data_IF_329632187611
#
_entry.id   IF_329632187611
#
_cell.length_a   1.000
_cell.length_b   1.000
_cell.length_c   1.000
_cell.angle_alpha   90.00
_cell.angle_beta   90.00
_cell.angle_gamma   90.00
#
_symmetry.space_group_name_H-M   'P 1'
#
loop_
_entity.id
_entity.type
_entity.pdbx_description
1 polymer ?
#
# COMPACT_ATOMS: atom_id res chain seq x y z
N UNK A 1 -21.07 21.47 15.29
CA UNK A 1 -20.24 21.33 14.11
C UNK A 1 -18.67 20.64 14.51
N UNK A 2 -17.85 20.04 14.31
CA UNK A 2 -16.72 19.73 13.96
C UNK A 2 -15.61 20.72 13.02
N UNK A 3 -15.08 21.43 13.95
CA UNK A 3 -14.03 22.42 12.80
C UNK A 3 -13.33 20.92 12.21
N UNK A 4 -13.48 21.43 10.90
CA UNK A 4 -12.35 20.92 9.69
C UNK A 4 -11.32 21.25 10.35
N UNK A 5 -9.93 20.62 10.20
CA UNK A 5 -8.79 21.23 10.56
C UNK A 5 -8.58 21.85 9.20
N UNK A 6 -8.06 23.52 9.31
CA UNK A 6 -8.21 24.30 8.46
C UNK A 6 -6.90 24.24 8.08
N UNK A 7 -5.67 23.42 7.30
CA UNK A 7 -4.84 23.63 7.25
C UNK A 7 -4.29 24.31 6.05
N UNK A 8 -3.16 25.49 5.93
CA UNK A 8 -2.62 26.50 4.97
C UNK A 8 -2.22 25.92 3.55
N UNK A 9 -2.99 25.43 3.16
CA UNK A 9 -2.88 25.09 1.32
C UNK A 9 -1.53 25.51 0.61
N UNK A 10 -1.11 26.97 1.16
CA UNK A 10 -0.38 27.81 0.21
C UNK A 10 0.99 27.21 1.31
N UNK A 11 0.98 26.32 2.08
CA UNK A 11 2.20 25.69 2.88
C UNK A 11 2.73 24.30 1.86
N UNK A 12 1.85 24.10 1.57
CA UNK A 12 1.78 22.50 0.94
C UNK A 12 2.95 22.86 0.14
N UNK A 13 3.66 21.62 0.34
CA UNK A 13 5.34 21.25 -0.96
C UNK A 13 5.16 19.81 -0.93
N UNK A 14 4.77 18.92 -0.46
CA UNK A 14 4.62 17.69 -0.26
C UNK A 14 3.64 16.63 -0.34
N UNK A 15 3.19 15.93 -1.29
CA UNK A 15 1.58 14.78 -0.71
C UNK A 15 2.71 13.20 -1.04
N UNK A 16 2.50 12.86 0.82
CA UNK A 16 2.75 11.61 1.29
C UNK A 16 1.66 10.67 1.39
N UNK A 17 2.14 9.55 0.28
CA UNK A 17 0.83 8.55 -0.32
C UNK A 17 1.46 7.22 0.60
N UNK A 18 0.36 6.76 1.31
CA UNK A 18 0.69 5.47 1.50
C UNK A 18 -0.18 4.57 0.12
N UNK A 19 0.72 3.58 -0.77
CA UNK A 19 0.38 3.59 -1.99
C UNK A 19 -0.48 2.35 -2.05
N UNK A 20 -0.22 0.95 -1.26
CA UNK A 20 -1.20 0.07 -1.34
C UNK A 20 -2.88 0.57 -1.22
N UNK A 21 -4.01 -0.08 -1.65
CA UNK A 21 -5.11 0.83 -1.52
C UNK A 21 -5.39 2.09 -1.81
N UNK A 22 -4.51 2.73 -2.34
CA UNK A 22 -4.41 4.59 -2.89
C UNK A 22 -4.15 4.62 -4.10
N UNK A 23 -3.25 4.18 -4.45
CA UNK A 23 -1.93 4.28 -5.64
C UNK A 23 -2.15 3.09 -6.04
N UNK A 24 -2.55 1.96 -5.54
CA UNK A 24 -2.98 0.30 -6.33
C UNK A 24 -3.29 -0.65 -5.72
N UNK A 25 -3.62 -1.59 -5.94
CA UNK A 25 -4.47 -2.75 -5.71
C UNK A 25 -3.34 -4.20 -6.11
N UNK A 26 -3.87 -5.35 -5.21
CA UNK A 26 -4.26 -6.34 -5.71
C UNK A 26 -4.68 -6.96 -7.19
N UNK A 27 -4.34 -7.63 -7.54
CA UNK A 27 -4.71 -7.70 -9.34
C UNK A 27 -5.98 -8.68 -9.35
N UNK A 28 -5.51 -9.69 -8.16
CA UNK A 28 -6.10 -10.96 -7.11
C UNK A 28 -7.22 -10.30 -6.72
N UNK A 29 -6.98 -9.21 -5.85
CA UNK A 29 -7.85 -9.03 -4.32
C UNK A 29 -7.45 -9.36 -3.45
N UNK A 30 -6.03 -9.79 -2.95
CA UNK A 30 -5.70 -10.64 -2.24
C UNK A 30 -4.43 -10.66 -2.54
N UNK A 31 -3.70 -10.22 -1.21
CA UNK A 31 -2.11 -9.63 -1.39
C UNK A 31 -1.23 -10.80 -0.82
N UNK A 32 -1.38 -11.93 -1.31
CA UNK A 32 -0.90 -13.22 -1.24
C UNK A 32 -1.09 -14.45 -2.12
N UNK A 33 -1.82 -13.47 -3.38
CA UNK A 33 -1.65 -14.55 -4.53
C UNK A 33 -1.84 -14.20 -5.71
N UNK A 34 -0.24 -14.39 -6.11
CA UNK A 34 0.06 -13.96 -7.72
C UNK A 34 -1.41 -13.82 -8.90
N UNK A 35 -0.96 -12.78 -9.39
CA UNK A 35 -2.20 -12.79 -10.64
C UNK A 35 -2.42 -14.02 -11.53
N UNK A 36 -1.00 -14.43 -12.01
CA UNK A 36 -1.46 -16.10 -12.50
C UNK A 36 -1.52 -17.11 -11.72
N UNK A 37 -1.78 -17.43 -10.51
CA UNK A 37 -1.72 -17.98 -9.29
C UNK A 37 -2.32 -19.64 -9.84
N UNK A 38 -3.54 -19.12 -10.66
CA UNK A 38 -4.38 -20.41 -10.97
C UNK A 38 -4.16 -20.66 -12.52
N UNK A 39 -2.69 -20.54 -12.92
CA UNK A 39 -1.86 -21.45 -14.17
C UNK A 39 -1.79 -22.46 -13.74
N UNK A 40 -0.93 -22.42 -12.05
CA UNK A 40 -0.21 -23.05 -11.91
C UNK A 40 -0.96 -24.07 -10.61
N UNK A 41 -2.14 -23.63 -10.29
CA UNK A 41 -2.54 -24.26 -9.28
C UNK A 41 -3.95 -24.90 -9.78
N UNK A 42 -5.21 -25.77 -9.62
CA UNK A 42 -6.33 -25.97 -9.65
C UNK A 42 -7.45 -25.00 -8.91
N UNK A 43 -7.89 -24.39 -9.86
CA UNK A 43 -9.07 -23.24 -9.01
C UNK A 43 -10.48 -23.92 -8.72
N UNK A 44 -10.58 -24.97 -8.88
CA UNK A 44 -11.72 -25.48 -8.50
C UNK A 44 -11.42 -26.26 -7.08
N UNK A 45 -10.29 -26.53 -6.68
CA UNK A 45 -9.68 -27.11 -5.89
C UNK A 45 -9.56 -25.90 -4.54
N UNK A 46 -8.70 -25.09 -5.20
CA UNK A 46 -8.83 -23.88 -4.52
C UNK A 46 -9.85 -23.25 -3.71
N UNK A 47 -11.12 -23.08 -4.86
CA UNK A 47 -12.65 -23.19 -4.54
C UNK A 47 -13.65 -23.62 -3.45
N UNK A 48 -13.07 -25.11 -3.51
CA UNK A 48 -13.65 -25.60 -3.17
C UNK A 48 -13.60 -25.69 -1.40
N UNK A 49 -12.72 -25.01 -0.54
CA UNK A 49 -12.89 -25.10 0.63
C UNK A 49 -13.56 -23.48 0.87
N UNK A 50 -14.38 -23.12 2.34
CA UNK A 50 -14.99 -22.10 2.11
C UNK A 50 -13.96 -20.69 1.93
N UNK A 51 -14.40 -19.43 1.90
CA UNK A 51 -13.23 -18.32 1.78
C UNK A 51 -12.44 -18.23 3.23
N UNK A 52 -13.52 -18.42 4.49
CA UNK A 52 -12.66 -18.47 5.90
C UNK A 52 -11.47 -19.31 6.13
N UNK A 53 -11.74 -20.20 5.64
CA UNK A 53 -10.58 -21.97 5.46
C UNK A 53 -9.36 -21.89 4.41
N UNK A 54 -9.57 -21.15 3.86
CA UNK A 54 -8.42 -20.28 2.87
C UNK A 54 -7.94 -19.50 3.12
N UNK A 55 -8.60 -18.39 4.08
CA UNK A 55 -8.17 -17.03 4.73
C UNK A 55 -7.13 -17.78 6.32
N UNK A 56 -7.35 -18.48 6.76
CA UNK A 56 -6.30 -19.22 7.81
C UNK A 56 -5.20 -20.31 7.22
N UNK A 57 -5.71 -20.57 5.71
CA UNK A 57 -4.33 -21.17 5.31
C UNK A 57 -3.44 -20.21 4.93
N UNK A 58 -3.33 -18.75 5.10
CA UNK A 58 -2.17 -18.13 4.65
C UNK A 58 -0.72 -18.01 5.57
N UNK A 59 0.08 -18.40 5.49
CA UNK A 59 1.33 -18.26 6.53
C UNK A 59 1.41 -17.09 7.55
N UNK A 60 1.03 -16.20 6.83
CA UNK A 60 0.63 -15.11 8.14
C UNK A 60 0.01 -14.94 9.33
N UNK A 61 -0.63 -16.26 9.36
CA UNK A 61 -1.54 -16.76 10.20
C UNK A 61 -1.14 -18.19 10.59
N UNK A 62 -0.18 -19.15 10.12
CA UNK A 62 0.16 -20.46 10.48
C UNK A 62 1.39 -20.13 10.94
N UNK A 63 1.98 -19.39 10.49
CA UNK A 63 3.59 -18.93 10.92
C UNK A 63 4.52 -17.94 11.25
N UNK A 64 4.35 -17.69 12.94
CA UNK A 64 4.87 -16.32 13.32
C UNK A 64 6.12 -15.87 12.87
N UNK A 65 7.08 -16.58 12.11
CA UNK A 65 8.21 -16.09 11.21
C UNK A 65 7.86 -15.85 9.94
N UNK A 66 6.91 -15.76 9.72
CA UNK A 66 6.68 -15.15 8.66
C UNK A 66 6.19 -13.35 8.79
N UNK A 67 7.19 -12.33 8.55
CA UNK A 67 6.97 -11.23 8.76
C UNK A 67 7.14 -10.38 7.44
N UNK A 68 6.48 -10.13 6.38
CA UNK A 68 6.67 -9.19 5.59
C UNK A 68 7.59 -7.58 5.78
N UNK A 69 7.43 -7.15 6.86
CA UNK A 69 7.62 -5.95 7.34
C UNK A 69 8.65 -5.90 7.41
N UNK A 70 9.98 -7.26 7.30
CA UNK A 70 11.23 -7.18 7.73
C UNK A 70 11.82 -7.33 5.95
N UNK A 71 11.14 -7.47 5.15
CA UNK A 71 11.65 -7.94 3.84
C UNK A 71 12.18 -6.47 2.99
N UNK A 72 13.91 -6.39 3.20
CA UNK A 72 14.76 -5.15 2.73
C UNK A 72 14.82 -5.07 1.02
N UNK A 73 15.21 -6.48 0.91
CA UNK A 73 15.68 -6.64 -0.78
C UNK A 73 14.76 -7.60 -1.80
N UNK A 74 15.27 -7.23 -2.49
CA UNK A 74 14.39 -7.97 -3.92
C UNK A 74 14.49 -9.49 -3.74
N UNK A 75 15.93 -9.85 -3.48
CA UNK A 75 15.87 -11.23 -3.20
C UNK A 75 15.43 -11.61 -1.95
N UNK A 76 15.87 -11.58 -0.86
CA UNK A 76 14.55 -11.52 0.53
C UNK A 76 13.11 -11.77 0.13
N UNK A 77 12.53 -10.50 -0.29
CA UNK A 77 11.52 -10.98 -0.71
C UNK A 77 11.09 -12.61 -1.57
N UNK A 78 12.13 -12.88 -2.45
CA UNK A 78 11.86 -13.60 -3.52
C UNK A 78 12.10 -15.00 -2.41
N UNK A 79 12.97 -15.32 -1.41
CA UNK A 79 12.66 -16.14 -0.74
C UNK A 79 11.89 -16.40 0.22
N UNK A 80 11.65 -15.50 0.68
CA UNK A 80 10.12 -15.35 1.76
C UNK A 80 9.09 -15.54 1.29
N UNK A 81 8.76 -15.49 -0.01
CA UNK A 81 7.38 -15.78 -0.80
C UNK A 81 7.60 -17.19 -1.62
N UNK A 82 9.00 -17.60 -1.88
CA UNK A 82 9.06 -19.32 -1.78
C UNK A 82 8.90 -20.00 -0.33
N UNK A 83 9.57 -19.62 0.45
CA UNK A 83 9.21 -20.05 1.29
C UNK A 83 7.31 -20.10 2.08
N UNK A 84 6.56 -19.44 1.76
CA UNK A 84 5.20 -19.14 1.79
C UNK A 84 4.41 -20.56 1.19
N UNK A 85 4.87 -20.27 -0.60
CA UNK A 85 4.29 -21.18 -1.34
C UNK A 85 4.38 -22.74 -0.97
N UNK A 86 5.66 -22.63 -0.09
CA UNK A 86 5.57 -24.30 -0.05
C UNK A 86 5.03 -24.92 1.52
N UNK A 87 4.83 -23.56 2.28
CA UNK A 87 4.14 -23.92 3.87
C UNK A 87 2.70 -23.81 2.97
N UNK A 88 2.42 -23.06 1.96
CA UNK A 88 0.94 -23.15 1.45
C UNK A 88 0.34 -24.37 1.07
N UNK A 89 1.51 -25.03 0.22
CA UNK A 89 1.58 -26.84 -0.34
C UNK A 89 1.61 -27.67 1.04
N UNK A 90 1.72 -27.43 1.84
CA UNK A 90 2.16 -28.52 2.95
C UNK A 90 1.11 -28.51 3.64
N UNK A 91 0.62 -27.47 4.23
CA UNK A 91 -0.75 -27.80 4.82
C UNK A 91 -2.34 -27.16 4.09
N UNK A 92 -1.69 -27.02 2.56
CA UNK A 92 -3.02 -27.41 1.26
C UNK A 92 -2.80 -28.53 0.59
N UNK A 93 -2.27 -29.57 0.93
CA UNK A 93 -2.21 -30.44 -0.86
C UNK A 93 -2.78 -31.02 -1.34
N UNK A 94 -4.27 -30.40 -1.12
CA UNK A 94 -5.25 -30.41 -2.37
C UNK A 94 -5.39 -29.25 -3.50
N UNK A 95 -4.19 -28.42 -3.33
CA UNK A 95 -4.09 -27.14 -3.98
C UNK A 95 -2.98 -27.64 -4.80
N UNK A 96 -2.39 -28.98 -4.89
CA UNK A 96 -1.43 -29.76 -5.81
C UNK A 96 -1.01 -28.85 -6.21
N UNK A 97 0.06 -27.87 -5.48
CA UNK A 97 1.13 -27.44 -6.05
C UNK A 97 2.20 -27.83 -6.26
N UNK A 98 3.04 -28.07 -7.69
CA UNK A 98 4.27 -28.77 -7.75
C UNK A 98 5.15 -27.72 -7.30
N UNK A 99 6.29 -28.77 -7.17
CA UNK A 99 7.40 -27.70 -6.10
C UNK A 99 7.84 -27.09 -7.54
N UNK A 100 8.46 -27.60 -8.55
CA UNK A 100 8.78 -26.95 -9.94
C UNK A 100 8.19 -25.32 -10.27
N UNK A 101 7.52 -25.56 -9.92
CA UNK A 101 6.41 -24.22 -9.60
C UNK A 101 6.16 -23.20 -9.15
N UNK A 102 6.55 -23.67 -7.93
CA UNK A 102 6.76 -22.50 -7.22
C UNK A 102 7.74 -21.30 -7.16
N UNK A 103 8.97 -21.31 -7.54
CA UNK A 103 9.14 -20.47 -8.61
C UNK A 103 8.66 -19.22 -9.58
N UNK A 104 7.98 -20.26 -10.41
CA UNK A 104 7.27 -19.59 -11.66
C UNK A 104 6.29 -18.60 -10.45
N UNK A 105 5.84 -19.61 -9.73
CA UNK A 105 4.74 -18.77 -9.16
C UNK A 105 5.15 -17.35 -8.40
N UNK A 106 6.13 -17.68 -7.77
CA UNK A 106 6.82 -16.19 -7.53
C UNK A 106 7.59 -15.25 -8.22
N UNK A 107 8.08 -15.65 -9.16
CA UNK A 107 8.60 -14.73 -9.92
C UNK A 107 7.45 -13.75 -10.40
N UNK A 108 5.51 -14.55 -10.51
CA UNK A 108 4.92 -13.50 -11.15
C UNK A 108 4.40 -12.61 -9.87
N UNK A 109 4.42 -13.27 -8.74
CA UNK A 109 4.33 -12.29 -7.49
C UNK A 109 5.05 -11.50 -7.12
N UNK A 110 6.59 -11.36 -7.59
CA UNK A 110 7.55 -10.64 -6.98
C UNK A 110 7.24 -9.11 -8.31
N UNK A 111 7.00 -9.34 -9.89
CA UNK A 111 6.75 -8.75 -10.86
C UNK A 111 5.57 -7.85 -11.33
N UNK A 112 4.11 -8.73 -11.41
CA UNK A 112 3.65 -8.69 -11.55
C UNK A 112 2.21 -8.33 -10.01
N UNK A 113 2.67 -8.04 -8.76
CA UNK A 113 2.24 -7.78 -6.90
C UNK A 113 0.63 -7.01 -7.43
N UNK A 114 0.76 -5.94 -8.29
CA UNK A 114 0.18 -4.53 -8.25
C UNK A 114 -0.49 -3.83 -9.74
N UNK A 115 -1.92 -3.83 -9.21
CA UNK A 115 -2.39 -3.19 -10.17
C UNK A 115 -2.31 -1.62 -9.58
N UNK A 116 -2.11 -0.87 -11.00
CA UNK A 116 -2.68 0.72 -10.07
C UNK A 116 -3.45 1.16 -11.05
N UNK A 117 -4.32 1.80 -10.11
CA UNK A 117 -5.60 2.92 -10.47
C UNK A 117 -5.27 3.56 -11.84
N UNK A 118 -6.26 3.70 -13.00
CA UNK A 118 -5.68 4.17 -14.13
C UNK A 118 -5.72 6.14 -13.84
N UNK A 119 -6.02 6.32 -12.74
CA UNK A 119 -6.59 7.82 -12.25
C UNK A 119 -4.72 8.31 -11.80
N UNK A 120 -4.12 7.86 -10.95
CA UNK A 120 -2.94 7.57 -10.91
C UNK A 120 -2.03 8.20 -11.63
N UNK A 121 -1.95 7.09 -13.26
CA UNK A 121 -1.04 7.91 -14.57
C UNK A 121 -1.67 9.60 -14.49
N UNK A 122 -3.09 9.40 -14.28
CA UNK A 122 -2.96 11.16 -14.73
C UNK A 122 -2.93 12.11 -13.66
N UNK A 123 -3.34 11.76 -12.76
CA UNK A 123 -2.86 12.58 -11.06
C UNK A 123 -1.84 12.95 -11.15
N UNK A 124 -0.64 12.24 -10.86
CA UNK A 124 0.78 12.10 -10.29
C UNK A 124 1.02 13.58 -11.42
N UNK A 125 1.53 13.13 -12.67
CA UNK A 125 1.88 14.70 -13.76
C UNK A 125 1.44 15.84 -13.42
N UNK A 126 0.20 15.84 -12.52
CA UNK A 126 -0.54 17.33 -12.76
C UNK A 126 0.09 17.97 -11.31
N UNK A 127 0.15 17.19 -10.34
CA UNK A 127 0.45 17.30 -8.94
C UNK A 127 1.81 17.62 -8.69
N UNK A 128 3.19 16.92 -9.72
CA UNK A 128 4.57 17.43 -9.57
C UNK A 128 4.49 18.65 -10.52
N UNK A 129 3.55 19.16 -11.04
CA UNK A 129 3.77 20.58 -11.41
C UNK A 129 4.09 21.30 -10.08
N UNK A 130 3.46 21.35 -8.98
CA UNK A 130 3.67 22.09 -7.81
C UNK A 130 3.78 21.74 -6.85
N UNK A 131 3.91 20.47 -6.59
CA UNK A 131 4.00 19.62 -5.18
C UNK A 131 5.05 18.73 -5.94
N UNK A 132 5.37 17.99 -4.30
CA UNK A 132 6.34 16.74 -4.41
C UNK A 132 5.70 15.57 -4.06
N UNK A 133 5.28 15.01 -4.39
CA UNK A 133 3.89 13.53 -4.82
C UNK A 133 5.51 12.39 -4.31
N UNK A 134 5.35 11.84 -2.87
CA UNK A 134 6.15 10.87 -2.51
C UNK A 134 5.79 9.77 -2.25
N UNK A 135 5.59 8.56 -2.39
CA UNK A 135 5.45 7.13 -1.99
C UNK A 135 6.04 7.48 -0.45
N UNK A 136 5.05 6.80 0.72
CA UNK A 136 5.31 6.77 2.14
C UNK A 136 4.59 5.16 2.24
N UNK A 137 5.55 4.03 2.24
CA UNK A 137 5.00 2.55 2.52
C UNK A 137 5.65 1.94 3.60
N UNK A 138 5.02 1.42 4.24
CA UNK A 138 5.63 0.08 5.13
C UNK A 138 6.38 -1.15 4.86
N UNK A 139 5.78 -0.92 3.09
CA UNK A 139 5.55 -2.71 2.92
C UNK A 139 6.45 -2.42 1.18
N UNK A 140 7.36 -3.67 1.34
CA UNK A 140 7.68 -4.17 -0.01
C UNK A 140 8.48 -3.66 -1.11
N UNK A 141 9.74 -3.89 -1.41
CA UNK A 141 10.85 -3.51 -1.76
C UNK A 141 10.53 -3.37 -3.30
N UNK A 142 9.73 -4.46 -3.61
CA UNK A 142 9.42 -4.93 -4.92
C UNK A 142 8.25 -3.87 -5.90
N UNK A 143 7.57 -2.48 -4.82
CA UNK A 143 7.14 -1.63 -5.20
C UNK A 143 8.14 -0.56 -5.93
N UNK A 144 8.86 -0.50 -5.29
CA UNK A 144 10.18 0.40 -5.43
C UNK A 144 10.64 0.12 -7.28
N UNK A 145 10.85 -1.12 -7.48
CA UNK A 145 10.96 -1.29 -8.87
C UNK A 145 9.94 -1.07 -9.80
N UNK A 146 8.62 -1.72 -9.37
CA UNK A 146 7.63 -1.62 -10.32
C UNK A 146 7.41 -0.06 -10.46
N UNK A 147 7.27 1.40 -9.46
CA UNK A 147 7.31 2.30 -9.90
C UNK A 147 8.66 2.78 -11.11
N UNK A 148 9.35 2.24 -10.60
CA UNK A 148 10.77 2.59 -11.89
C UNK A 148 10.37 2.20 -13.28
N UNK A 149 9.07 0.68 -13.17
CA UNK A 149 8.86 0.38 -14.84
C UNK A 149 7.82 1.20 -15.41
N UNK A 150 7.04 1.57 -14.30
CA UNK A 150 5.79 2.13 -15.29
C UNK A 150 5.85 3.36 -15.27
N UNK A 151 7.26 4.34 -15.76
CA UNK A 151 7.42 5.82 -16.09
C UNK A 151 6.97 7.19 -15.26
N UNK A 152 6.79 6.22 -13.79
CA UNK A 152 6.72 7.91 -12.71
C UNK A 152 8.15 8.06 -12.49
N UNK A 153 9.25 7.35 -13.07
CA UNK A 153 10.70 7.71 -12.46
C UNK A 153 11.15 9.45 -12.50
N UNK A 154 10.35 10.11 -13.21
CA UNK A 154 10.64 11.70 -12.62
C UNK A 154 10.02 12.15 -12.28
N UNK A 155 8.40 12.11 -11.78
CA UNK A 155 7.58 12.89 -11.37
C UNK A 155 7.50 11.88 -9.61
N UNK A 156 8.02 11.39 -8.98
CA UNK A 156 8.02 10.39 -8.24
C UNK A 156 9.50 9.87 -7.24
N UNK A 157 9.38 10.48 -5.84
CA UNK A 157 10.65 10.05 -5.33
C UNK A 157 10.00 8.79 -4.08
N UNK A 158 10.88 7.61 -3.63
CA UNK A 158 10.32 6.52 -3.70
C UNK A 158 11.27 6.87 -1.99
N UNK A 159 10.69 6.67 -0.70
CA UNK A 159 10.97 6.82 0.50
C UNK A 159 11.61 5.76 0.64
N UNK A 160 12.89 5.39 1.32
CA UNK A 160 13.26 3.77 2.07
C UNK A 160 11.91 2.99 2.48
N UNK A 161 11.88 2.22 2.76
CA UNK A 161 10.74 1.46 2.93
C UNK A 161 10.69 1.09 4.72
N UNK A 162 9.86 1.12 5.42
CA UNK A 162 10.31 1.29 6.85
C UNK A 162 10.94 -0.07 7.36
N UNK A 163 10.86 -1.05 6.66
CA UNK A 163 11.73 -1.90 6.51
C UNK A 163 13.17 -2.08 6.57
N UNK A 164 13.68 -0.97 5.81
CA UNK A 164 15.10 -0.29 5.06
C UNK A 164 15.45 0.35 6.36
N UNK A 165 14.40 1.07 6.73
CA UNK A 165 14.73 1.62 7.95
C UNK A 165 14.71 0.87 9.58
N UNK A 166 14.65 -0.11 9.29
CA UNK A 166 14.30 -0.88 10.61
C UNK A 166 13.05 0.06 11.67
N UNK A 167 12.35 0.43 10.77
CA UNK A 167 10.80 1.02 11.60
C UNK A 167 9.78 0.27 11.86
N UNK A 168 9.36 -0.68 13.09
CA UNK A 168 8.20 -1.34 13.08
C UNK A 168 7.04 -0.18 13.61
N UNK A 169 7.39 1.49 13.53
CA UNK A 169 6.90 2.01 14.14
C UNK A 169 5.98 3.41 13.36
N UNK A 170 4.71 2.93 12.60
CA UNK A 170 4.15 4.24 11.76
C UNK A 170 4.26 5.96 12.17
N UNK A 171 4.13 6.07 13.22
CA UNK A 171 4.81 7.20 14.04
C UNK A 171 6.08 7.87 13.69
N UNK A 172 7.03 6.95 13.74
CA UNK A 172 8.37 7.08 13.40
C UNK A 172 8.59 6.80 12.23
N UNK A 173 8.24 6.31 11.14
CA UNK A 173 8.35 6.15 9.84
C UNK A 173 7.81 7.31 9.24
N UNK A 174 6.72 8.13 9.69
CA UNK A 174 5.99 9.23 8.95
C UNK A 174 7.20 10.77 9.73
N UNK A 175 7.70 10.22 10.62
CA UNK A 175 9.00 11.74 11.07
C UNK A 175 9.90 11.48 10.11
N UNK A 176 10.63 9.93 10.02
CA UNK A 176 11.17 9.49 9.26
C UNK A 176 11.32 9.70 7.75
N UNK A 177 10.16 10.47 7.50
CA UNK A 177 9.89 10.67 6.15
C UNK A 177 9.88 11.99 5.91
N UNK A 178 9.08 12.72 7.01
CA UNK A 178 9.22 14.17 6.94
C UNK A 178 11.13 14.99 7.11
N UNK A 179 11.64 14.20 7.67
CA UNK A 179 13.05 14.63 7.65
C UNK A 179 14.02 14.13 6.97
N UNK A 180 13.61 13.14 5.96
CA UNK A 180 14.33 12.99 4.79
C UNK A 180 13.97 14.04 3.71
N UNK A 181 13.07 14.48 3.47
CA UNK A 181 12.67 15.65 2.79
C UNK A 181 12.80 17.66 3.10
N UNK A 182 13.33 17.28 4.99
CA UNK A 182 13.92 18.67 5.08
C UNK A 182 12.51 19.47 5.33
N UNK A 183 10.96 18.91 5.21
CA UNK A 183 10.46 19.23 5.45
C UNK A 183 9.53 19.52 7.14
N UNK A 184 8.64 20.47 7.15
CA UNK A 184 8.25 20.57 8.73
C UNK A 184 7.18 20.22 7.93
N UNK A 185 6.36 19.30 9.30
CA UNK A 185 4.76 18.75 9.62
C UNK A 185 3.34 19.52 8.71
N UNK A 186 3.73 20.72 8.74
CA UNK A 186 2.54 21.65 8.09
C UNK A 186 2.64 21.70 6.70
N UNK A 187 3.91 21.33 6.19
CA UNK A 187 4.22 21.53 4.79
C UNK A 187 4.01 20.34 3.87
N UNK A 188 3.06 19.19 4.47
CA UNK A 188 3.19 18.29 3.89
C UNK A 188 1.51 17.65 4.05
N UNK A 189 1.04 17.06 3.05
CA UNK A 189 -0.45 16.18 3.33
C UNK A 189 -0.13 15.02 3.36
N UNK A 190 -0.95 14.13 3.95
CA UNK A 190 -0.42 12.55 4.15
C UNK A 190 -2.00 11.78 3.71
N UNK A 191 -1.80 10.53 2.39
CA UNK A 191 -3.68 10.46 2.05
C UNK A 191 -2.88 8.94 2.62
N UNK A 192 -3.77 7.92 3.01
CA UNK A 192 -4.31 6.62 3.48
C UNK A 192 -5.69 6.25 2.73
N UNK A 193 -5.79 4.81 2.94
CA UNK A 193 -7.16 4.48 3.30
C UNK A 193 -7.22 3.57 4.64
N UNK A 194 -6.64 4.06 5.60
CA UNK A 194 -6.81 3.29 6.77
C UNK A 194 -6.41 4.38 8.09
N UNK A 195 -7.42 4.68 8.42
CA UNK A 195 -7.55 5.57 9.61
C UNK A 195 -6.45 5.79 10.87
N UNK A 196 -6.32 4.64 10.83
CA UNK A 196 -5.27 4.50 12.19
C UNK A 196 -3.57 5.16 11.62
N UNK A 197 -3.41 5.10 10.13
CA UNK A 197 -2.28 5.59 9.88
C UNK A 197 -2.74 7.33 9.60
N UNK A 198 -4.11 7.66 9.16
CA UNK A 198 -4.30 9.07 9.22
C UNK A 198 -3.84 9.58 10.76
N UNK A 199 -4.36 8.82 11.77
CA UNK A 199 -4.05 8.79 13.08
C UNK A 199 -2.87 9.42 13.49
N UNK A 200 -1.67 8.66 13.01
CA UNK A 200 -0.32 8.59 13.23
C UNK A 200 0.30 9.66 12.55
N UNK A 201 0.11 10.25 11.31
CA UNK A 201 0.09 11.77 10.47
C UNK A 201 -0.70 12.77 11.17
N UNK A 202 -1.65 12.68 12.09
CA UNK A 202 -2.53 13.60 12.74
C UNK A 202 -1.38 14.18 14.02
N UNK A 203 -0.69 13.04 14.67
CA UNK A 203 -0.38 13.23 16.11
C UNK A 203 1.07 14.00 15.95
N UNK A 204 1.39 13.87 14.46
CA UNK A 204 2.77 14.47 14.25
C UNK A 204 2.43 16.10 13.76
N UNK A 205 1.32 16.28 13.65
CA UNK A 205 0.92 17.63 13.03
C UNK A 205 1.07 17.61 11.35
N UNK A 206 1.24 16.74 10.64
CA UNK A 206 0.62 16.72 9.12
C UNK A 206 -0.52 16.58 9.00
N UNK A 207 -1.29 17.18 8.25
CA UNK A 207 -2.44 16.93 7.49
C UNK A 207 -2.99 15.73 6.70
N UNK A 208 -3.76 15.42 7.29
CA UNK A 208 -4.46 13.63 6.66
C UNK A 208 -5.44 13.57 6.09
N UNK A 209 -5.56 13.08 4.73
CA UNK A 209 -6.71 12.95 4.35
C UNK A 209 -6.75 11.24 4.55
N UNK A 210 -8.20 10.73 4.83
CA UNK A 210 -8.71 9.29 4.81
C UNK A 210 -9.38 9.33 3.50
N UNK A 211 -8.79 8.18 2.44
CA UNK A 211 -9.37 7.65 1.04
C UNK A 211 -10.85 6.88 1.45
N UNK A 212 -11.50 7.17 0.75
CA UNK A 212 -12.82 5.81 0.80
C UNK A 212 -13.49 5.85 -0.63
N UNK A 213 -13.07 4.91 -1.56
CA UNK A 213 -13.28 5.20 -2.50
C UNK A 213 -14.72 4.51 -2.56
N UNK A 214 -15.21 3.75 -1.90
CA UNK A 214 -16.66 2.75 -2.00
C UNK A 214 -17.50 4.11 -1.25
N UNK A 215 -18.73 4.57 -1.76
CA UNK A 215 -19.59 5.51 -1.15
C UNK A 215 -19.81 5.15 0.53
N UNK A 216 -20.19 4.05 0.54
CA UNK A 216 -20.91 3.82 1.78
C UNK A 216 -20.06 3.37 2.95
N UNK A 217 -18.54 3.28 3.12
CA UNK A 217 -17.46 3.69 3.62
C UNK A 217 -17.41 5.35 3.85
N UNK A 218 -17.57 5.66 2.51
CA UNK A 218 -17.49 7.41 2.28
C UNK A 218 -18.59 7.94 3.44
N UNK A 219 -19.08 7.54 2.89
CA UNK A 219 -20.99 8.15 4.24
C UNK A 219 -20.70 7.80 5.49
N UNK A 220 -20.33 6.47 5.72
CA UNK A 220 -20.14 6.43 6.73
C UNK A 220 -19.05 6.78 8.12
N UNK A 221 -17.90 6.86 7.09
CA UNK A 221 -16.82 7.89 7.96
C UNK A 221 -17.32 9.66 7.98
N UNK A 222 -18.11 9.81 6.97
CA UNK A 222 -18.11 11.66 6.82
C UNK A 222 -19.09 11.75 8.32
N UNK A 223 -19.93 10.49 8.82
CA UNK A 223 -20.95 10.58 9.69
C UNK A 223 -20.34 10.29 11.13
N UNK A 224 -19.38 9.59 11.52
CA UNK A 224 -18.56 9.12 12.06
C UNK A 224 -17.18 9.26 12.74
N UNK A 225 -16.78 10.13 11.59
CA UNK A 225 -15.13 10.42 11.80
C UNK A 225 -15.26 11.87 10.83
N UNK A 226 -16.12 12.73 11.96
CA UNK A 226 -16.08 14.40 11.27
C UNK A 226 -14.92 14.99 11.51
N UNK A 227 -14.01 14.54 12.22
CA UNK A 227 -12.59 15.10 13.07
C UNK A 227 -12.04 14.70 11.63
N UNK A 228 -12.06 14.28 10.62
CA UNK A 228 -10.78 13.83 9.67
C UNK A 228 -11.45 14.83 8.21
N UNK A 229 -10.37 15.00 7.48
CA UNK A 229 -10.58 15.15 5.86
C UNK A 229 -10.47 13.75 5.18
N UNK A 230 -11.65 13.75 4.65
CA UNK A 230 -12.38 12.08 3.95
C UNK A 230 -12.60 12.66 3.01
N UNK A 231 -12.12 12.49 1.76
CA UNK A 231 -12.22 12.32 0.41
C UNK A 231 -12.11 10.77 -0.18
N UNK A 232 -13.27 10.95 -1.25
CA UNK A 232 -13.85 9.86 -2.11
C UNK A 232 -12.79 9.45 -3.09
N UNK A 233 -11.88 10.11 -3.64
CA UNK A 233 -11.15 9.99 -4.61
C UNK A 233 -9.84 10.68 -4.73
N UNK A 234 -8.66 9.98 -5.12
CA UNK A 234 -7.72 11.33 -5.15
C UNK A 234 -7.67 12.28 -5.92
N UNK A 235 -8.78 12.61 -7.39
CA UNK A 235 -8.89 13.80 -8.07
C UNK A 235 -9.55 14.78 -6.64
N UNK A 236 -9.94 14.37 -5.95
CA UNK A 236 -10.48 15.25 -4.60
C UNK A 236 -9.33 16.57 -4.13
N UNK A 237 -7.68 15.87 -4.17
CA UNK A 237 -6.67 16.70 -3.60
C UNK A 237 -6.76 18.01 -4.30
N UNK A 238 -6.55 17.38 -5.53
CA UNK A 238 -6.52 18.89 -6.99
C UNK A 238 -7.36 19.71 -6.43
N UNK A 239 -8.90 19.30 -6.52
CA UNK A 239 -9.92 20.88 -5.82
C UNK A 239 -9.24 20.80 -4.28
N UNK A 240 -8.74 20.16 -3.14
CA UNK A 240 -8.74 20.72 -1.71
C UNK A 240 -7.18 21.39 -2.32
N UNK A 241 -6.33 21.60 -3.18
CA UNK A 241 -4.99 21.77 -3.53
C UNK A 241 -4.99 23.17 -4.37
N UNK A 242 -6.56 23.09 -4.92
CA UNK A 242 -6.29 23.88 -6.08
C UNK A 242 -6.62 25.77 -5.65
N UNK A 243 -5.63 26.07 -6.13
CA UNK A 243 -5.15 28.09 -5.50
C UNK A 243 -6.19 28.63 -6.01
#
# INVERSE_FOLDING_TARGET
>A
MSKSNTFDKNKIKAILFNPERVLNISPTGHWFIAPNFFKYINKNNFNSKEKYQRNLSFPKRIDPEFNESLIIYEKENFEQFNYYYKILRENFPQLEIKFEKIDSINVDYVYNHYKFFNDTFKLFPELSKNYHPKSNSNNCTSLKNIFKKISFKNCFKILNTSSQKNINNINTFHISSIDEYSLSPNEAIFVDDNIKNCDAAKKLGITSFLLCEDYKSYIYNKIKHREYNIIRSLSDIKSILAK
#
